data_IF_790118546091
#
_entry.id   IF_790118546091
#
_cell.length_a   1.000
_cell.length_b   1.000
_cell.length_c   1.000
_cell.angle_alpha   90.00
_cell.angle_beta   90.00
_cell.angle_gamma   90.00
#
_symmetry.space_group_name_H-M   'P 1'
#
loop_
_entity.id
_entity.type
_entity.pdbx_description
1 polymer ?
#
# COMPACT_ATOMS: atom_id res chain seq x y z
N UNK A 1 -19.17 -27.01 88.41
CA UNK A 1 -18.10 -25.95 89.03
C UNK A 1 -17.31 -25.57 87.54
N UNK A 2 -16.98 -24.61 87.37
CA UNK A 2 -16.31 -23.65 85.80
C UNK A 2 -16.96 -23.79 84.33
N UNK A 3 -17.34 -23.02 84.11
CA UNK A 3 -16.52 -21.89 83.42
C UNK A 3 -15.45 -22.33 81.99
N UNK A 4 -15.73 -22.11 81.10
CA UNK A 4 -15.01 -21.02 80.04
C UNK A 4 -15.83 -20.79 78.77
N UNK A 5 -15.66 -19.89 78.57
CA UNK A 5 -15.99 -18.58 77.55
C UNK A 5 -14.61 -18.97 76.18
N UNK A 6 -15.04 -18.52 74.91
CA UNK A 6 -14.26 -17.58 74.56
C UNK A 6 -14.61 -17.62 73.19
N UNK A 7 -14.76 -16.70 72.69
CA UNK A 7 -14.42 -16.23 71.29
C UNK A 7 -14.70 -16.17 69.55
N UNK A 8 -16.00 -15.81 69.40
CA UNK A 8 -15.86 -15.55 67.83
C UNK A 8 -14.57 -14.85 67.30
N UNK A 9 -14.04 -15.85 66.28
CA UNK A 9 -13.01 -15.17 65.47
C UNK A 9 -13.79 -14.40 63.56
N UNK A 10 -13.98 -13.34 63.86
CA UNK A 10 -14.74 -12.65 62.51
C UNK A 10 -13.98 -13.16 61.42
N UNK A 11 -14.04 -13.88 60.26
CA UNK A 11 -13.66 -14.13 59.02
C UNK A 11 -14.33 -13.50 58.09
N UNK A 12 -13.89 -12.35 57.90
CA UNK A 12 -14.61 -11.07 57.33
C UNK A 12 -13.24 -10.49 56.90
N UNK A 13 -12.61 -10.96 55.61
CA UNK A 13 -11.47 -10.25 55.05
C UNK A 13 -11.09 -11.05 53.27
N UNK A 14 -11.48 -12.30 52.95
CA UNK A 14 -11.25 -12.62 52.02
C UNK A 14 -11.88 -13.06 50.98
N UNK A 15 -13.61 -12.71 50.74
CA UNK A 15 -14.20 -12.31 49.28
C UNK A 15 -13.97 -11.50 48.90
N UNK A 16 -13.66 -10.19 49.59
CA UNK A 16 -13.77 -9.05 48.47
C UNK A 16 -12.30 -8.37 47.74
N UNK A 17 -11.63 -8.47 48.01
CA UNK A 17 -10.08 -8.75 47.39
C UNK A 17 -10.25 -9.64 46.15
N UNK A 18 -11.22 -10.62 45.78
CA UNK A 18 -10.92 -11.48 44.56
C UNK A 18 -12.39 -10.90 43.25
N UNK A 19 -13.35 -10.01 43.90
CA UNK A 19 -14.35 -9.08 43.03
C UNK A 19 -13.72 -8.01 42.66
N UNK A 20 -12.71 -7.34 43.57
CA UNK A 20 -12.04 -6.37 42.44
C UNK A 20 -11.41 -6.28 41.66
N UNK A 21 -10.77 -7.92 41.84
CA UNK A 21 -9.41 -8.12 40.54
C UNK A 21 -10.50 -9.16 39.12
N UNK A 22 -11.40 -9.52 39.72
CA UNK A 22 -12.35 -9.71 38.42
C UNK A 22 -12.72 -8.41 37.39
N UNK A 23 -12.83 -7.65 37.79
CA UNK A 23 -13.39 -5.81 37.04
C UNK A 23 -12.50 -5.88 36.24
N UNK A 24 -11.17 -5.95 36.61
CA UNK A 24 -9.89 -4.91 36.21
C UNK A 24 -9.41 -5.29 35.04
N UNK A 25 -10.02 -6.94 34.24
CA UNK A 25 -9.62 -7.69 33.74
C UNK A 25 -10.44 -7.96 31.91
N UNK A 26 -11.88 -7.12 32.75
CA UNK A 26 -13.18 -6.65 31.46
C UNK A 26 -12.66 -5.66 30.95
N UNK A 27 -12.12 -4.76 30.92
CA UNK A 27 -11.58 -3.27 30.34
C UNK A 27 -11.15 -3.41 29.03
N UNK A 28 -9.90 -4.36 28.82
CA UNK A 28 -9.12 -5.06 27.95
C UNK A 28 -9.73 -5.71 26.32
N UNK A 29 -11.13 -6.17 26.72
CA UNK A 29 -11.59 -6.71 25.57
C UNK A 29 -12.92 -6.66 25.23
N UNK A 30 -13.39 -5.53 25.23
CA UNK A 30 -13.75 -4.20 24.84
C UNK A 30 -14.04 -3.80 23.48
N UNK A 31 -12.20 -3.11 23.28
CA UNK A 31 -11.67 -2.74 22.35
C UNK A 31 -11.27 -3.37 21.16
N UNK A 32 -11.31 -4.38 21.23
CA UNK A 32 -10.52 -5.19 19.81
C UNK A 32 -12.22 -5.48 19.42
N UNK A 33 -13.14 -5.65 19.66
CA UNK A 33 -14.42 -6.14 18.96
C UNK A 33 -14.96 -5.08 18.00
N UNK A 34 -14.81 -4.48 18.35
CA UNK A 34 -15.24 -2.78 17.53
C UNK A 34 -14.66 -2.35 16.45
N UNK A 35 -13.90 -3.01 16.10
CA UNK A 35 -12.99 -2.61 14.88
C UNK A 35 -13.84 -3.60 13.84
N UNK A 36 -15.39 -2.69 13.70
CA UNK A 36 -15.88 -3.13 12.79
C UNK A 36 -15.44 -2.99 11.08
N UNK A 37 -15.32 -3.78 9.98
CA UNK A 37 -14.93 -3.65 8.86
C UNK A 37 -15.63 -2.81 8.15
N UNK A 38 -15.24 -1.36 7.58
CA UNK A 38 -16.21 -0.06 7.17
C UNK A 38 -17.06 -0.77 6.15
N UNK A 39 -18.56 -0.48 6.61
CA UNK A 39 -19.30 -1.17 5.24
C UNK A 39 -19.06 -0.78 3.94
N UNK A 40 -17.82 0.14 3.95
CA UNK A 40 -17.69 0.91 2.50
C UNK A 40 -15.88 0.64 2.80
N UNK A 41 -15.96 -0.03 2.41
CA UNK A 41 -14.07 -0.34 2.27
C UNK A 41 -13.67 0.18 0.83
N UNK A 42 -14.34 1.53 -0.04
CA UNK A 42 -14.10 1.91 -1.17
C UNK A 42 -14.51 3.63 -1.22
N UNK A 43 -15.04 3.61 0.20
CA UNK A 43 -15.69 4.83 0.13
C UNK A 43 -14.52 6.27 -0.13
N UNK A 44 -14.31 7.37 -1.06
CA UNK A 44 -13.61 8.19 -1.02
C UNK A 44 -13.10 8.29 0.32
N UNK A 45 -11.88 8.70 0.72
CA UNK A 45 -11.33 9.43 1.89
C UNK A 45 -12.16 11.28 2.01
N UNK A 46 -12.08 11.94 3.35
CA UNK A 46 -12.81 12.57 3.69
C UNK A 46 -12.12 14.05 2.82
N UNK A 47 -12.69 14.50 1.80
CA UNK A 47 -11.91 15.58 1.05
C UNK A 47 -11.66 15.33 -0.18
N UNK A 48 -12.18 13.81 -0.64
CA UNK A 48 -12.17 13.52 -2.49
C UNK A 48 -13.52 12.77 -2.55
N UNK A 49 -14.54 13.28 -1.87
CA UNK A 49 -16.31 12.87 -2.57
C UNK A 49 -16.21 13.69 -3.36
N UNK A 50 -15.65 14.64 -4.46
CA UNK A 50 -15.88 15.29 -5.15
C UNK A 50 -14.75 15.78 -6.51
N UNK A 51 -14.13 14.12 -6.21
CA UNK A 51 -13.40 13.92 -7.52
C UNK A 51 -13.81 14.04 -8.94
N UNK A 52 -13.31 13.91 -9.69
CA UNK A 52 -13.97 14.32 -11.02
C UNK A 52 -13.29 12.86 -11.69
N UNK A 53 -14.04 12.11 -12.00
CA UNK A 53 -14.10 10.56 -12.72
C UNK A 53 -13.14 11.22 -13.96
N UNK A 54 -12.05 10.53 -14.45
CA UNK A 54 -11.52 10.32 -15.34
C UNK A 54 -9.90 11.41 -15.38
N UNK A 55 -10.41 12.19 -13.91
CA UNK A 55 -8.82 13.03 -13.93
C UNK A 55 -7.59 12.37 -13.22
N UNK A 56 -6.36 12.94 -13.47
CA UNK A 56 -5.57 12.49 -12.77
C UNK A 56 -4.94 12.05 -11.19
N UNK A 57 -6.12 13.09 -10.55
CA UNK A 57 -6.52 12.46 -9.00
C UNK A 57 -7.19 11.17 -9.13
N UNK A 58 -8.24 11.09 -9.54
CA UNK A 58 -9.30 9.40 -9.74
C UNK A 58 -8.17 8.27 -10.30
N UNK A 59 -7.08 8.12 -11.03
CA UNK A 59 -6.36 7.53 -11.59
C UNK A 59 -5.38 7.20 -10.73
N UNK A 60 -4.74 8.40 -9.91
CA UNK A 60 -3.68 8.09 -8.66
C UNK A 60 -4.21 7.54 -7.29
N UNK A 61 -5.71 7.68 -7.30
CA UNK A 61 -5.69 7.54 -5.48
C UNK A 61 -7.06 6.20 -5.47
N UNK A 62 -7.91 6.46 -6.92
CA UNK A 62 -9.06 4.93 -6.93
C UNK A 62 -7.93 3.74 -7.53
N UNK A 63 -7.03 3.99 -8.93
CA UNK A 63 -6.59 3.02 -9.56
C UNK A 63 -4.65 2.49 -8.96
N UNK A 64 -4.41 3.62 -8.53
CA UNK A 64 -2.94 3.39 -8.02
C UNK A 64 -1.77 3.26 -9.76
N UNK A 65 -1.42 4.27 -9.33
CA UNK A 65 -0.25 4.67 -10.25
C UNK A 65 1.35 3.87 -10.51
N UNK A 66 1.35 3.26 -9.03
CA UNK A 66 3.00 2.42 -9.00
C UNK A 66 2.77 1.33 -8.85
N UNK A 67 4.31 0.42 -9.62
CA UNK A 67 4.09 -0.83 -9.47
C UNK A 67 5.39 -1.41 -9.03
N UNK A 68 6.01 -1.99 -8.29
CA UNK A 68 6.79 -2.40 -7.84
C UNK A 68 7.89 -3.83 -8.01
N UNK A 69 8.41 -3.94 -7.92
CA UNK A 69 9.50 -4.95 -8.18
C UNK A 69 10.40 -5.55 -7.03
N UNK A 70 10.63 -6.88 -7.15
CA UNK A 70 11.95 -7.40 -6.56
C UNK A 70 13.18 -7.03 -6.64
N UNK A 71 14.33 -7.14 -6.22
CA UNK A 71 15.25 -6.77 -6.28
C UNK A 71 16.48 -7.62 -7.61
N UNK A 72 16.67 -6.51 -8.09
CA UNK A 72 17.67 -7.13 -9.12
C UNK A 72 16.76 -7.54 -10.63
N UNK A 73 15.54 -7.88 -10.43
CA UNK A 73 13.86 -7.97 -11.54
C UNK A 73 13.84 -7.01 -11.83
N UNK A 74 12.98 -6.90 -13.53
CA UNK A 74 11.87 -6.64 -14.16
C UNK A 74 10.70 -7.26 -14.20
N UNK A 75 10.87 -8.60 -13.46
CA UNK A 75 9.37 -9.18 -13.78
C UNK A 75 8.10 -8.33 -13.14
N UNK A 76 7.10 -8.80 -13.82
CA UNK A 76 5.72 -8.26 -12.70
C UNK A 76 5.40 -9.83 -12.11
N UNK A 77 5.64 -9.43 -10.56
CA UNK A 77 4.82 -10.10 -9.77
C UNK A 77 3.00 -10.54 -10.03
N UNK A 78 2.28 -11.30 -9.28
CA UNK A 78 0.80 -11.08 -9.25
C UNK A 78 -0.06 -10.32 -8.80
N UNK A 79 0.69 -9.89 -7.58
CA UNK A 79 0.18 -8.23 -7.33
C UNK A 79 0.36 -7.18 -7.85
N UNK A 80 1.75 -7.07 -8.99
CA UNK A 80 2.06 -6.06 -10.09
C UNK A 80 0.78 -5.75 -11.19
N UNK A 81 0.53 -7.75 -11.36
CA UNK A 81 -0.27 -7.72 -12.99
C UNK A 81 -1.48 -7.55 -12.22
N UNK A 82 -1.73 -7.64 -10.88
CA UNK A 82 -3.38 -6.88 -10.64
C UNK A 82 -3.56 -5.42 -10.77
N UNK A 83 -2.31 -5.02 -9.96
CA UNK A 83 -2.53 -3.49 -10.22
C UNK A 83 -2.18 -2.76 -11.74
N UNK A 84 -1.92 -3.21 -12.55
CA UNK A 84 -1.74 -3.16 -13.90
C UNK A 84 -3.10 -3.49 -15.21
N UNK A 85 -3.64 -4.57 -14.58
CA UNK A 85 -5.28 -5.06 -14.86
C UNK A 85 -6.50 -3.58 -14.75
N UNK A 86 -6.20 -3.15 -13.07
CA UNK A 86 -6.82 -2.35 -12.96
C UNK A 86 -6.59 -0.67 -13.71
N UNK A 87 -4.98 -0.30 -14.14
CA UNK A 87 -4.59 0.48 -14.89
C UNK A 87 -5.26 0.44 -16.40
N UNK A 88 -5.09 -0.98 -16.79
CA UNK A 88 -5.29 -0.98 -18.31
C UNK A 88 -7.05 -0.21 -18.01
N UNK A 89 -8.02 -1.00 -17.34
CA UNK A 89 -9.13 -0.96 -17.42
C UNK A 89 -10.04 0.50 -17.59
N UNK A 90 -9.10 1.00 -16.56
CA UNK A 90 -9.20 2.66 -16.38
C UNK A 90 -8.67 3.32 -18.22
N UNK A 91 -7.40 3.13 -17.95
CA UNK A 91 -7.00 3.77 -19.25
C UNK A 91 -8.05 3.55 -20.74
N UNK A 92 -8.25 2.35 -21.07
CA UNK A 92 -9.01 2.38 -22.02
C UNK A 92 -10.22 2.81 -21.84
N UNK A 93 -11.03 3.06 -20.82
CA UNK A 93 -12.13 3.96 -20.79
C UNK A 93 -11.63 5.50 -21.22
N UNK A 94 -10.50 6.02 -20.78
CA UNK A 94 -9.96 7.26 -20.90
C UNK A 94 -9.02 7.33 -21.57
N UNK A 95 -9.13 6.85 -23.15
CA UNK A 95 -8.25 7.13 -24.28
C UNK A 95 -7.76 8.78 -24.40
N UNK A 96 -8.14 9.71 -24.09
CA UNK A 96 -7.94 10.69 -24.18
C UNK A 96 -6.38 11.07 -23.48
N UNK A 97 -5.93 10.18 -22.71
CA UNK A 97 -4.61 10.56 -22.02
C UNK A 97 -3.70 10.05 -22.73
N UNK A 98 -2.58 10.52 -22.77
CA UNK A 98 -1.04 9.97 -23.20
C UNK A 98 -0.34 9.55 -22.04
N UNK A 99 0.43 8.34 -21.93
CA UNK A 99 0.91 7.51 -20.68
C UNK A 99 2.33 7.58 -21.22
N UNK A 100 3.52 8.21 -19.75
CA UNK A 100 4.87 8.05 -19.54
C UNK A 100 5.03 7.24 -18.39
N UNK A 101 5.31 5.79 -19.04
CA UNK A 101 5.90 4.96 -17.76
C UNK A 101 7.51 5.11 -17.87
N UNK A 102 7.83 5.46 -16.25
CA UNK A 102 8.61 5.89 -15.70
C UNK A 102 9.30 5.01 -14.80
N UNK A 103 10.46 3.97 -14.99
CA UNK A 103 11.02 3.15 -14.40
C UNK A 103 12.16 3.74 -13.28
N UNK A 104 12.12 3.27 -12.30
CA UNK A 104 13.21 2.93 -11.18
C UNK A 104 14.27 2.11 -10.24
N UNK A 105 15.41 2.40 -10.46
CA UNK A 105 16.04 0.90 -9.66
C UNK A 105 16.94 1.51 -9.01
N UNK A 106 17.15 0.97 -7.37
CA UNK A 106 17.88 1.13 -6.20
C UNK A 106 18.81 -0.56 -6.03
N UNK A 107 19.01 -0.88 -6.93
CA UNK A 107 19.66 -1.97 -6.92
C UNK A 107 21.12 -2.19 -6.55
N UNK A 108 21.77 -3.19 -6.22
CA UNK A 108 23.27 -3.32 -6.13
C UNK A 108 23.78 -3.74 -7.44
N UNK A 109 25.15 -2.99 -7.62
CA UNK A 109 25.82 -2.32 -9.52
C UNK A 109 25.72 -1.13 -9.58
N UNK A 110 26.32 -0.74 -10.75
CA UNK A 110 26.77 0.12 -11.37
C UNK A 110 25.11 1.06 -11.55
N UNK A 111 25.60 2.35 -11.49
CA UNK A 111 24.54 3.17 -12.11
C UNK A 111 24.12 2.46 -14.00
N UNK A 112 24.94 3.05 -14.46
CA UNK A 112 24.34 1.89 -15.81
C UNK A 112 23.48 0.37 -15.82
N UNK A 113 24.40 0.05 -15.26
CA UNK A 113 23.12 -1.40 -14.77
C UNK A 113 22.00 -0.92 -13.89
N UNK A 114 21.95 0.03 -13.55
CA UNK A 114 20.44 0.56 -12.62
C UNK A 114 19.92 1.04 -13.66
N UNK A 115 20.60 2.09 -14.72
CA UNK A 115 19.86 2.59 -15.91
C UNK A 115 18.71 1.93 -17.08
N UNK A 116 19.57 0.93 -16.91
CA UNK A 116 19.15 -0.27 -17.85
C UNK A 116 17.75 -0.88 -17.17
N UNK A 117 17.99 -1.16 -15.71
CA UNK A 117 17.26 -2.28 -15.22
C UNK A 117 15.99 -1.49 -14.79
N UNK A 118 15.86 -0.32 -14.88
CA UNK A 118 14.82 0.83 -14.86
C UNK A 118 13.97 1.18 -16.05
N UNK A 119 14.76 1.09 -17.14
CA UNK A 119 14.42 1.05 -18.26
C UNK A 119 13.25 -0.44 -18.91
N UNK A 120 13.87 -1.04 -18.61
CA UNK A 120 13.41 -2.75 -18.66
C UNK A 120 12.13 -2.68 -18.02
N UNK A 121 11.95 -2.42 -16.49
CA UNK A 121 11.15 -1.90 -15.73
C UNK A 121 10.08 -1.70 -16.54
N UNK A 122 10.17 -0.04 -16.93
CA UNK A 122 9.04 0.68 -17.59
C UNK A 122 8.48 0.02 -18.94
N UNK A 123 9.32 -0.98 -19.57
CA UNK A 123 9.33 -1.65 -20.99
C UNK A 123 8.39 -2.91 -20.61
N UNK A 124 8.82 -3.56 -19.17
CA UNK A 124 7.70 -4.50 -19.11
C UNK A 124 6.11 -4.04 -18.53
N UNK A 125 6.25 -2.88 -17.72
CA UNK A 125 4.66 -2.59 -17.70
C UNK A 125 4.20 -1.88 -18.97
N UNK A 126 4.84 -1.54 -20.14
CA UNK A 126 3.99 -0.61 -21.07
C UNK A 126 3.14 -1.40 -21.53
N UNK A 127 4.48 -2.63 -22.08
CA UNK A 127 4.20 -4.15 -22.51
C UNK A 127 2.76 -4.68 -22.49
N UNK A 128 2.81 -5.12 -20.79
CA UNK A 128 2.27 -5.56 -19.88
C UNK A 128 0.48 -4.69 -20.25
N UNK A 129 0.39 -3.45 -20.39
CA UNK A 129 -0.65 -2.76 -20.40
C UNK A 129 -1.35 -2.67 -21.84
N UNK A 130 -0.19 -2.32 -23.31
CA UNK A 130 -0.48 -3.16 -24.46
C UNK A 130 -1.46 -4.67 -24.41
N UNK A 131 -0.36 -5.24 -23.90
CA UNK A 131 -1.60 -7.07 -23.85
C UNK A 131 -2.36 -6.82 -23.66
N UNK A 132 -3.28 -5.78 -22.82
CA UNK A 132 -4.29 -5.55 -21.81
C UNK A 132 -5.34 -4.51 -23.11
N UNK A 133 -4.77 -4.06 -24.37
CA UNK A 133 -5.43 -3.50 -24.62
C UNK A 133 -5.51 -1.84 -24.99
N UNK A 134 -4.35 -1.10 -24.21
CA UNK A 134 -4.39 0.20 -23.72
C UNK A 134 -3.24 0.29 -25.34
N UNK A 135 -3.59 1.67 -26.12
CA UNK A 135 -3.06 1.60 -27.50
C UNK A 135 -1.43 2.15 -27.21
N UNK A 136 -0.62 1.04 -27.80
CA UNK A 136 1.24 1.57 -27.65
C UNK A 136 1.49 2.89 -28.05
N UNK A 137 0.47 3.31 -29.08
CA UNK A 137 0.94 4.77 -29.50
C UNK A 137 1.02 6.16 -28.68
N UNK A 138 0.06 5.84 -27.20
CA UNK A 138 -0.36 6.66 -26.20
C UNK A 138 0.70 6.57 -25.25
N UNK A 139 1.61 5.34 -25.21
CA UNK A 139 2.62 5.17 -24.33
C UNK A 139 3.63 5.37 -24.63
N UNK A 140 4.87 6.10 -23.85
CA UNK A 140 6.76 6.01 -23.98
C UNK A 140 7.05 5.93 -22.43
N UNK A 141 8.38 5.18 -22.56
CA UNK A 141 8.78 5.21 -21.90
C UNK A 141 10.22 5.81 -21.12
N UNK A 142 10.68 6.09 -19.93
CA UNK A 142 11.89 6.35 -19.62
C UNK A 142 12.49 5.56 -18.07
N UNK A 143 13.65 5.45 -18.30
CA UNK A 143 14.34 4.72 -16.84
C UNK A 143 15.22 6.11 -16.49
N UNK A 144 15.31 5.65 -15.09
CA UNK A 144 16.02 6.55 -13.90
C UNK A 144 17.14 6.69 -13.68
N UNK A 145 17.28 4.94 -13.35
CA UNK A 145 18.07 4.24 -12.45
C UNK A 145 17.73 4.39 -11.39
N UNK A 146 18.54 4.97 -10.50
CA UNK A 146 18.97 5.35 -8.92
C UNK A 146 18.53 7.12 -9.01
N UNK A 147 18.41 7.72 -10.01
CA UNK A 147 17.75 9.00 -9.61
C UNK A 147 16.63 9.12 -9.47
N UNK A 148 16.33 10.22 -8.68
CA UNK A 148 15.19 10.41 -7.89
C UNK A 148 13.85 9.08 -7.11
N UNK A 149 15.41 8.40 -6.18
CA UNK A 149 14.78 7.70 -5.27
C UNK A 149 14.28 8.58 -4.14
N UNK A 150 12.97 7.36 -3.76
CA UNK A 150 12.18 8.02 -2.80
C UNK A 150 11.95 7.78 -1.07
N UNK A 151 13.56 6.77 -1.08
CA UNK A 151 13.78 6.44 0.26
C UNK A 151 15.58 6.43 0.08
N UNK A 152 16.13 7.11 1.30
CA UNK A 152 17.21 7.05 1.47
C UNK A 152 17.56 6.00 2.56
N UNK A 153 18.62 5.28 2.45
CA UNK A 153 18.14 4.25 3.48
C UNK A 153 19.22 2.85 2.98
N UNK A 154 19.92 2.65 3.81
CA UNK A 154 20.98 1.04 3.64
C UNK A 154 20.45 0.08 3.47
N UNK A 155 18.80 -0.33 4.01
CA UNK A 155 18.50 -1.93 4.09
C UNK A 155 17.44 -2.12 2.97
N UNK A 156 17.64 -3.57 2.25
CA UNK A 156 16.85 -3.61 1.24
C UNK A 156 15.27 -3.72 1.26
N UNK A 157 14.94 -4.01 2.46
CA UNK A 157 13.44 -3.62 2.47
C UNK A 157 12.99 -2.09 2.06
N UNK A 158 13.65 -1.07 2.67
CA UNK A 158 13.18 0.25 2.82
C UNK A 158 13.84 0.52 1.22
N UNK A 159 14.63 0.26 1.09
CA UNK A 159 14.93 0.28 -1.16
C UNK A 159 13.99 -0.47 -1.76
N UNK A 160 12.87 -1.29 -1.03
CA UNK A 160 11.84 -1.59 -1.96
C UNK A 160 10.96 -0.76 -2.69
N UNK A 161 10.42 0.46 -2.00
CA UNK A 161 10.62 1.97 -2.30
C UNK A 161 11.01 1.96 -3.65
N UNK A 162 12.02 2.02 -3.62
CA UNK A 162 12.68 2.97 -5.07
C UNK A 162 12.64 2.07 -6.28
N UNK A 163 12.73 0.49 -6.23
CA UNK A 163 12.44 -0.35 -7.18
C UNK A 163 11.31 0.05 -7.84
N UNK A 164 10.24 0.47 -8.25
CA UNK A 164 9.32 0.82 -9.07
C UNK A 164 9.32 1.76 -10.47
N UNK A 165 8.14 1.14 -11.14
CA UNK A 165 7.87 1.84 -12.50
C UNK A 165 6.44 2.43 -11.97
N UNK A 166 6.24 4.17 -12.48
CA UNK A 166 5.35 4.72 -12.14
C UNK A 166 4.66 5.05 -13.77
N UNK A 167 3.22 4.76 -13.60
CA UNK A 167 2.52 5.25 -14.90
C UNK A 167 1.56 6.57 -14.91
N UNK A 168 2.31 7.27 -15.13
CA UNK A 168 1.77 8.92 -15.32
C UNK A 168 0.96 9.18 -16.23
N UNK A 169 -0.37 10.04 -16.16
CA UNK A 169 -1.36 10.84 -17.12
C UNK A 169 -0.09 11.89 -17.89
N UNK A 170 -0.60 11.86 -19.14
CA UNK A 170 0.24 13.69 -19.80
C UNK A 170 -0.82 13.98 -20.84
N UNK A 171 -1.02 14.89 -20.48
CA UNK A 171 -2.01 15.96 -21.70
C UNK A 171 -1.39 15.76 -22.94
N UNK A 172 -0.05 15.80 -23.32
CA UNK A 172 0.97 15.40 -24.66
C UNK A 172 1.60 15.03 -24.26
N UNK A 173 2.76 14.34 -25.22
CA UNK A 173 4.54 13.52 -25.08
C UNK A 173 5.37 14.44 -24.86
N UNK A 174 5.56 16.04 -24.91
CA UNK A 174 6.41 16.47 -24.08
C UNK A 174 6.47 17.16 -22.82
N UNK A 175 5.50 17.00 -22.11
CA UNK A 175 5.33 17.03 -20.64
C UNK A 175 5.65 15.83 -19.37
#
# INVERSE_FOLDING_TARGET
MSMFTGAGGRRIGLSVLVVAAALALGACAGGLSSVATPDKTNAPAPGFENMRTGSEEDFMLNVGRRTYFKAGSAELDDTAKVTLDKQAVWLNEHTHWKIKVQGFADDPGSDAANKALSEKRAANVRDYLAARGVDAKRMWIKGYGKERIVRDCADLVCKSQNRRAITNLREDFES
#
